data_IF_291130178595
#
_entry.id   IF_291130178595
#
_cell.length_a   1.000
_cell.length_b   1.000
_cell.length_c   1.000
_cell.angle_alpha   90.00
_cell.angle_beta   90.00
_cell.angle_gamma   90.00
#
_symmetry.space_group_name_H-M   'P 1'
#
loop_
_entity.id
_entity.type
_entity.pdbx_description
1 polymer ?
#
# COMPACT_ATOMS: atom_id res chain seq x y z
N UNK A 1 -1.06 0.21 -13.56
CA UNK A 1 0.39 1.04 -12.65
C UNK A 1 1.05 -0.27 -11.73
N UNK A 2 0.33 -0.79 -11.10
CA UNK A 2 0.31 -1.67 -10.00
C UNK A 2 0.97 -2.99 -10.91
N UNK A 3 0.52 -3.51 -11.62
CA UNK A 3 1.25 -4.46 -12.76
C UNK A 3 2.56 -4.33 -12.87
N UNK A 4 3.11 -3.28 -13.18
CA UNK A 4 4.77 -3.07 -13.87
C UNK A 4 4.88 -3.07 -11.95
N UNK A 5 4.80 -2.09 -10.94
CA UNK A 5 5.06 -2.79 -9.59
C UNK A 5 5.80 -3.87 -9.40
N UNK A 6 4.30 -4.68 -9.46
CA UNK A 6 4.80 -5.76 -8.94
C UNK A 6 5.54 -6.91 -9.60
N UNK A 7 5.48 -6.80 -10.97
CA UNK A 7 6.48 -7.64 -11.93
C UNK A 7 8.13 -7.26 -11.31
N UNK A 8 8.19 -5.92 -11.10
CA UNK A 8 9.82 -5.45 -10.58
C UNK A 8 9.91 -5.95 -9.27
N UNK A 9 8.70 -6.34 -8.58
CA UNK A 9 8.71 -7.26 -7.24
C UNK A 9 8.99 -8.26 -6.97
N UNK A 10 8.42 -8.94 -8.03
CA UNK A 10 8.74 -10.45 -8.32
C UNK A 10 10.23 -10.72 -8.95
N UNK A 11 10.84 -10.14 -9.78
CA UNK A 11 11.79 -9.93 -10.05
C UNK A 11 12.98 -9.74 -9.02
N UNK A 12 12.68 -9.11 -8.38
CA UNK A 12 13.32 -8.51 -7.35
C UNK A 12 13.63 -9.43 -5.83
N UNK A 13 12.38 -9.72 -5.91
CA UNK A 13 11.76 -11.31 -4.49
C UNK A 13 12.85 -12.56 -5.48
N UNK A 14 13.03 -12.80 -6.61
CA UNK A 14 13.52 -13.92 -7.22
C UNK A 14 14.85 -14.07 -6.37
N UNK A 15 15.77 -13.21 -6.94
CA UNK A 15 16.86 -12.29 -6.86
C UNK A 15 17.36 -12.36 -5.58
N UNK A 16 16.50 -11.98 -4.09
CA UNK A 16 16.85 -12.32 -3.19
C UNK A 16 16.61 -13.54 -2.30
N UNK A 17 15.24 -14.40 -2.85
CA UNK A 17 15.02 -15.79 -2.45
C UNK A 17 14.01 -15.34 -1.51
N UNK A 18 13.41 -14.01 -1.89
CA UNK A 18 11.96 -14.24 -0.77
C UNK A 18 10.19 -14.87 -1.61
N UNK A 19 9.69 -15.16 -0.58
CA UNK A 19 8.58 -16.05 -0.93
C UNK A 19 7.38 -14.91 -0.87
N UNK A 20 6.77 -14.03 -0.56
CA UNK A 20 6.06 -13.21 -0.28
C UNK A 20 6.48 -11.56 -0.44
N UNK A 21 5.49 -11.14 -1.24
CA UNK A 21 5.52 -9.60 -1.90
C UNK A 21 4.22 -9.20 -1.04
N UNK A 22 4.75 -8.16 0.02
CA UNK A 22 3.49 -7.09 0.43
C UNK A 22 3.72 -6.01 0.12
N UNK A 23 2.06 -5.46 -0.44
CA UNK A 23 1.77 -4.24 -1.21
C UNK A 23 0.46 -3.79 -0.45
N UNK A 24 0.32 -2.74 -0.22
CA UNK A 24 -0.75 -1.59 0.45
C UNK A 24 -1.78 -1.30 -0.21
N UNK A 25 -2.03 -1.78 -1.29
CA UNK A 25 -2.82 -1.56 -2.06
C UNK A 25 -4.48 -1.63 -1.03
N UNK A 26 -5.71 -0.36 -1.52
CA UNK A 26 -7.00 -0.05 -0.88
C UNK A 26 -7.73 -0.24 -1.59
N UNK A 27 -8.82 -1.32 -1.67
CA UNK A 27 -10.11 -1.41 -2.62
C UNK A 27 -11.56 -0.46 -1.95
N UNK A 28 -11.35 -0.05 -0.75
CA UNK A 28 -12.24 0.02 0.01
C UNK A 28 -12.55 1.82 -0.53
N UNK A 29 -11.32 2.35 -0.37
CA UNK A 29 -11.23 3.81 -0.59
C UNK A 29 -11.31 4.37 -1.51
N UNK A 30 -12.18 3.76 -2.62
CA UNK A 30 -12.74 4.31 -4.16
C UNK A 30 -11.40 5.04 -4.80
N UNK A 31 -10.71 4.36 -5.22
CA UNK A 31 -9.38 5.18 -6.26
C UNK A 31 -9.83 4.58 -8.16
N UNK A 32 -10.91 3.87 -8.25
CA UNK A 32 -11.37 3.80 -9.78
C UNK A 32 -9.92 2.77 -10.34
N UNK A 33 -9.30 2.50 -9.67
CA UNK A 33 -8.04 1.93 -10.58
C UNK A 33 -8.62 0.36 -10.23
N UNK A 34 -8.53 -0.48 -11.28
CA UNK A 34 -8.93 -2.11 -11.50
C UNK A 34 -7.49 -3.06 -11.09
N UNK A 35 -6.34 -2.20 -10.58
CA UNK A 35 -5.29 -2.95 -10.42
C UNK A 35 -4.91 -2.88 -9.19
N UNK A 36 -5.73 -2.21 -8.33
CA UNK A 36 -6.04 -2.62 -6.66
C UNK A 36 -6.95 -3.48 -6.22
N UNK A 37 -7.44 -4.31 -7.21
CA UNK A 37 -8.87 -5.40 -6.70
C UNK A 37 -8.62 -6.60 -6.38
N UNK A 38 -8.99 -7.44 -5.85
CA UNK A 38 -8.75 -9.10 -5.48
C UNK A 38 -8.26 -9.50 -6.55
N UNK A 39 -9.27 -9.93 -7.70
CA UNK A 39 -9.01 -10.52 -8.79
C UNK A 39 -7.48 -10.21 -9.10
N UNK A 40 -7.26 -8.75 -9.60
CA UNK A 40 -6.17 -8.69 -10.17
C UNK A 40 -4.79 -8.81 -9.60
N UNK A 41 -5.08 -8.90 -7.53
CA UNK A 41 -4.01 -9.47 -6.84
C UNK A 41 -3.56 -11.02 -7.24
N UNK A 42 -5.08 -11.63 -7.11
CA UNK A 42 -5.58 -12.80 -7.45
C UNK A 42 -4.30 -13.33 -8.83
N UNK A 43 -5.12 -13.06 -9.70
CA UNK A 43 -4.39 -12.89 -11.04
C UNK A 43 -2.70 -13.22 -11.26
N UNK A 44 -2.29 -12.06 -10.36
CA UNK A 44 -1.21 -11.76 -10.54
C UNK A 44 -0.19 -12.86 -9.78
N UNK A 45 -0.94 -13.43 -8.40
CA UNK A 45 0.02 -14.68 -8.03
C UNK A 45 -0.16 -15.95 -8.45
N UNK A 46 -1.51 -15.89 -9.68
CA UNK A 46 -1.45 -17.09 -10.11
C UNK A 46 0.10 -17.07 -11.28
N UNK A 47 -0.04 -15.72 -11.49
CA UNK A 47 0.85 -15.65 -12.91
C UNK A 47 2.18 -15.99 -12.24
N UNK A 48 2.56 -15.19 -10.70
CA UNK A 48 4.13 -15.52 -10.25
C UNK A 48 4.43 -16.97 -9.87
N UNK A 49 3.25 -17.22 -9.57
CA UNK A 49 3.60 -19.27 -9.44
C UNK A 49 3.58 -19.86 -10.66
N UNK A 50 3.32 -19.28 -11.68
CA UNK A 50 3.86 -20.23 -13.30
C UNK A 50 4.77 -19.31 -13.95
N UNK A 51 5.50 -18.03 -13.54
CA UNK A 51 6.71 -17.33 -14.57
C UNK A 51 7.94 -17.57 -13.62
N UNK A 52 8.31 -18.33 -12.76
CA UNK A 52 9.12 -18.13 -11.59
C UNK A 52 10.04 -19.37 -11.26
N UNK A 53 11.16 -19.43 -11.13
CA UNK A 53 12.24 -20.76 -11.02
C UNK A 53 11.79 -21.36 -9.84
N UNK A 54 11.86 -20.38 -8.84
CA UNK A 54 11.68 -20.93 -7.13
C UNK A 54 10.38 -21.87 -7.32
N UNK A 55 9.13 -20.92 -7.98
CA UNK A 55 7.62 -21.90 -8.03
C UNK A 55 7.79 -23.05 -8.83
N UNK A 56 8.57 -22.94 -9.94
CA UNK A 56 8.81 -24.22 -10.69
C UNK A 56 9.49 -25.36 -9.95
N UNK A 57 10.55 -24.99 -8.74
CA UNK A 57 10.76 -25.75 -7.90
C UNK A 57 10.19 -26.05 -6.52
N UNK A 58 8.76 -25.93 -6.54
CA UNK A 58 7.71 -25.46 -5.25
C UNK A 58 7.79 -25.27 -4.56
N UNK A 59 8.73 -23.81 -4.42
CA UNK A 59 8.60 -22.61 -3.99
C UNK A 59 7.83 -21.38 -4.28
N UNK A 60 6.06 -21.30 -4.08
CA UNK A 60 5.18 -20.22 -4.03
C UNK A 60 5.55 -19.30 -3.67
N UNK A 61 4.64 -18.31 -4.67
CA UNK A 61 5.23 -16.85 -4.34
C UNK A 61 3.64 -16.30 -4.07
N UNK A 62 3.45 -15.45 -2.37
CA UNK A 62 2.41 -14.83 -2.51
C UNK A 62 2.07 -13.21 -2.20
N UNK A 63 1.18 -13.23 -2.47
CA UNK A 63 1.01 -11.71 -2.57
C UNK A 63 -0.22 -11.19 -1.51
N UNK A 64 0.46 -10.26 -0.52
CA UNK A 64 -0.15 -10.39 0.85
C UNK A 64 -0.68 -8.92 0.75
N UNK A 65 -1.80 -8.37 0.76
CA UNK A 65 -3.05 -7.03 0.59
C UNK A 65 -3.12 -6.70 2.36
N UNK A 66 -2.72 -6.34 3.36
CA UNK A 66 -2.72 -6.27 4.63
C UNK A 66 -4.25 -5.32 4.58
N UNK A 67 -4.16 -4.05 3.83
CA UNK A 67 -4.77 -2.83 3.82
C UNK A 67 -6.03 -2.99 2.88
N UNK A 68 -6.17 -3.92 1.88
CA UNK A 68 -7.09 -3.91 0.99
C UNK A 68 -8.28 -4.00 1.33
N UNK A 69 -9.21 -4.29 2.37
CA UNK A 69 -10.22 -4.36 2.88
C UNK A 69 -10.17 -2.89 4.12
N UNK A 70 -9.54 -2.68 4.59
CA UNK A 70 -9.55 -1.49 5.04
C UNK A 70 -9.89 -0.27 5.02
N UNK A 71 -10.53 0.75 5.80
CA UNK A 71 -10.91 1.98 5.51
C UNK A 71 -10.01 2.87 6.46
N UNK A 72 -9.41 4.25 6.06
CA UNK A 72 -8.08 4.66 6.31
C UNK A 72 -8.37 5.03 7.68
N UNK A 73 -9.36 4.70 8.47
CA UNK A 73 -9.52 4.90 9.78
C UNK A 73 -9.15 3.69 10.33
N UNK A 74 -9.39 2.69 10.29
CA UNK A 74 -8.78 1.23 10.50
C UNK A 74 -7.24 1.17 9.85
N UNK A 75 -6.90 1.60 8.74
CA UNK A 75 -5.74 1.43 8.91
C UNK A 75 -4.72 2.32 9.89
N UNK A 76 -5.45 3.91 10.30
CA UNK A 76 -4.98 4.66 11.04
C UNK A 76 -4.40 3.69 12.21
N UNK A 77 -5.76 3.28 12.86
CA UNK A 77 -5.78 2.34 14.16
C UNK A 77 -4.48 1.48 14.11
N UNK A 78 -4.84 1.01 13.16
CA UNK A 78 -3.60 -0.46 13.69
C UNK A 78 -2.21 -0.04 12.78
N UNK A 79 -2.07 0.80 12.31
CA UNK A 79 -0.57 1.63 12.40
C UNK A 79 0.03 2.27 13.69
N UNK A 80 -1.25 2.89 14.47
CA UNK A 80 -0.88 3.14 16.41
C UNK A 80 -0.64 2.05 16.95
N UNK A 81 -1.54 1.33 16.66
CA UNK A 81 -1.16 0.00 17.57
C UNK A 81 -0.34 -0.72 17.66
N UNK A 82 0.26 -0.80 16.16
CA UNK A 82 1.60 -1.41 15.99
C UNK A 82 2.81 -0.47 15.92
N UNK A 83 2.39 1.11 16.61
CA UNK A 83 3.60 1.74 17.22
C UNK A 83 4.46 2.52 16.01
N UNK A 84 3.44 2.96 15.28
CA UNK A 84 3.80 3.78 13.92
C UNK A 84 3.53 4.96 14.07
N UNK A 85 5.12 5.68 14.24
CA UNK A 85 5.20 7.01 13.95
C UNK A 85 4.36 7.59 12.76
N UNK A 86 3.30 8.47 12.69
CA UNK A 86 2.54 8.90 11.12
C UNK A 86 3.47 9.96 10.95
N UNK A 87 3.83 10.99 12.02
CA UNK A 87 5.08 12.03 11.61
C UNK A 87 5.98 12.21 10.35
N UNK A 88 6.60 11.07 10.61
CA UNK A 88 7.68 10.55 9.71
C UNK A 88 7.13 10.16 8.23
N UNK A 89 5.49 9.84 7.84
CA UNK A 89 5.35 9.58 6.37
C UNK A 89 4.62 10.67 6.04
N UNK A 90 5.15 10.19 4.66
CA UNK A 90 4.34 11.78 3.74
C UNK A 90 3.39 10.97 2.57
N UNK A 91 2.52 11.66 2.44
CA UNK A 91 1.06 10.96 1.94
C UNK A 91 0.61 12.31 1.10
N UNK A 92 1.07 13.29 1.25
CA UNK A 92 1.04 14.24 0.01
C UNK A 92 1.18 14.19 -1.21
N UNK A 93 1.14 14.57 -2.34
CA UNK A 93 1.27 14.32 -3.88
C UNK A 93 2.70 15.52 -4.02
N UNK A 94 2.09 16.68 -3.30
CA UNK A 94 3.23 17.97 -4.12
C UNK A 94 3.43 18.20 -2.60
N UNK A 95 3.95 17.73 -1.51
CA UNK A 95 4.57 18.31 -0.44
C UNK A 95 5.80 19.13 -0.40
N UNK A 96 5.88 20.29 -0.04
CA UNK A 96 6.82 21.44 -0.26
C UNK A 96 8.63 20.93 0.39
N UNK A 97 9.32 21.70 0.00
CA UNK A 97 10.89 21.30 -0.11
C UNK A 97 11.26 21.04 1.83
N UNK A 98 10.27 21.43 2.42
CA UNK A 98 9.96 21.65 3.91
C UNK A 98 9.69 20.02 4.44
N UNK A 99 9.03 19.44 3.34
CA UNK A 99 7.80 18.11 3.57
C UNK A 99 6.74 18.39 4.20
N UNK A 100 6.09 19.64 3.95
CA UNK A 100 5.01 20.10 4.48
C UNK A 100 3.81 19.79 3.22
N UNK A 101 2.76 19.39 3.79
CA UNK A 101 1.24 18.75 3.27
C UNK A 101 1.21 20.20 2.49
N UNK A 102 0.71 19.55 1.01
CA UNK A 102 -0.06 20.89 0.56
C UNK A 102 -1.42 21.26 0.84
N UNK A 103 -2.19 20.22 1.42
CA UNK A 103 -3.93 20.71 2.41
C UNK A 103 -4.81 20.81 1.02
N UNK A 104 -4.14 20.52 -0.15
CA UNK A 104 -5.22 20.43 -1.05
C UNK A 104 -5.43 19.57 -2.13
N UNK A 105 -4.36 18.65 -2.32
CA UNK A 105 -4.51 17.32 -3.42
C UNK A 105 -5.46 16.34 -2.19
N UNK A 106 -5.77 15.16 -3.13
CA UNK A 106 -6.99 14.17 -2.40
C UNK A 106 -6.26 13.30 -1.70
N UNK A 107 -4.91 13.10 -2.06
CA UNK A 107 -4.37 12.56 -0.81
C UNK A 107 -4.15 13.02 0.81
N UNK A 108 -4.36 14.21 0.34
CA UNK A 108 -3.99 15.20 1.79
C UNK A 108 -6.08 14.89 2.60
N UNK A 109 -6.64 15.25 1.61
CA UNK A 109 -8.23 15.19 1.99
C UNK A 109 -8.02 14.02 2.76
N UNK A 110 -7.76 12.96 1.96
CA UNK A 110 -8.42 11.44 2.62
C UNK A 110 -7.59 10.96 3.91
N UNK A 111 -6.35 11.45 4.19
CA UNK A 111 -5.43 11.53 4.93
C UNK A 111 -6.38 12.06 6.35
N UNK A 112 -6.33 13.31 6.09
CA UNK A 112 -7.09 14.70 7.21
C UNK A 112 -8.42 13.60 7.64
N UNK A 113 -9.17 13.26 6.75
CA UNK A 113 -10.88 12.64 6.80
C UNK A 113 -10.24 11.25 7.49
N UNK A 114 -9.24 10.68 7.26
CA UNK A 114 -8.85 9.02 7.83
C UNK A 114 -8.62 9.65 9.08
N UNK A 115 -7.99 10.26 9.97
CA UNK A 115 -7.32 10.73 11.00
C UNK A 115 -8.40 10.93 11.58
N UNK A 116 -9.48 12.31 11.29
CA UNK A 116 -10.64 12.74 12.01
C UNK A 116 -11.26 11.40 12.34
N UNK A 117 -11.66 10.73 10.95
CA UNK A 117 -12.56 9.45 11.33
C UNK A 117 -12.19 8.67 12.02
N UNK A 118 -10.84 8.29 12.50
CA UNK A 118 -10.01 7.24 13.48
C UNK A 118 -10.02 8.01 15.11
N UNK A 119 -10.55 9.14 15.24
CA UNK A 119 -10.58 9.72 16.50
C UNK A 119 -9.31 10.39 17.19
N UNK A 120 -8.32 10.44 15.98
CA UNK A 120 -6.74 10.31 16.27
C UNK A 120 -6.04 11.69 15.94
N UNK A 121 -5.48 12.33 16.67
CA UNK A 121 -4.92 13.88 16.00
C UNK A 121 -3.95 13.64 14.63
N UNK A 122 -4.07 13.72 13.77
CA UNK A 122 -3.48 14.12 12.42
C UNK A 122 -1.95 14.90 12.87
N UNK A 123 -0.50 14.14 12.82
CA UNK A 123 0.72 14.46 13.20
C UNK A 123 1.12 15.47 11.94
N UNK A 124 0.55 15.37 10.88
CA UNK A 124 0.81 15.85 9.66
C UNK A 124 1.00 17.49 9.73
N UNK A 125 2.58 18.09 9.08
CA UNK A 125 2.33 19.60 9.10
C UNK A 125 2.09 20.05 7.65
N UNK A 126 0.53 20.48 7.29
CA UNK A 126 0.26 21.12 6.44
C UNK A 126 1.38 22.83 6.43
N UNK A 127 1.54 23.10 5.34
CA UNK A 127 1.63 24.45 4.02
C UNK A 127 0.95 25.61 4.49
#
# INVERSE_FOLDING_TARGET
RNTVFLALALGYAEVIGASAIFIGVNAVDYSGYPDCRPEFINAFEVLSNVATKAAAQGRRMRIHTPLMAMDKARIIRTGIELGIDYSITVSCYQADSEGRACSVCDSCRLRSAGFEAAGIADPTVYA
#
